data_IF_442522775512
#
_entry.id   IF_442522775512
#
_cell.length_a   1.000
_cell.length_b   1.000
_cell.length_c   1.000
_cell.angle_alpha   90.00
_cell.angle_beta   90.00
_cell.angle_gamma   90.00
#
_symmetry.space_group_name_H-M   'P 1'
#
loop_
_entity.id
_entity.type
_entity.pdbx_description
1 polymer ?
#
# COMPACT_ATOMS: atom_id res chain seq x y z
N UNK A 1 -36.99 36.91 -39.69
CA UNK A 1 -38.14 36.82 -38.52
C UNK A 1 -38.62 35.59 -37.49
N UNK A 2 -37.72 34.06 -38.34
CA UNK A 2 -37.75 32.97 -37.43
C UNK A 2 -37.19 33.08 -36.08
N UNK A 3 -35.81 33.59 -36.38
CA UNK A 3 -34.91 33.97 -34.88
C UNK A 3 -34.97 34.76 -33.92
N UNK A 4 -35.69 35.92 -34.48
CA UNK A 4 -36.53 36.67 -33.67
C UNK A 4 -37.59 36.35 -32.92
N UNK A 5 -38.44 35.40 -33.93
CA UNK A 5 -39.49 34.69 -32.56
C UNK A 5 -38.95 33.75 -32.04
N UNK A 6 -37.99 33.01 -31.71
CA UNK A 6 -37.14 32.37 -30.84
C UNK A 6 -36.19 33.07 -29.33
N UNK A 7 -36.01 34.84 -29.81
CA UNK A 7 -35.68 35.18 -29.00
C UNK A 7 -36.54 36.05 -28.36
N UNK A 8 -37.52 36.13 -28.91
CA UNK A 8 -39.13 37.36 -27.95
C UNK A 8 -39.39 35.99 -27.23
N UNK A 9 -39.72 34.66 -27.31
CA UNK A 9 -40.05 33.45 -26.82
C UNK A 9 -39.29 32.98 -25.28
N UNK A 10 -38.00 33.21 -25.61
CA UNK A 10 -36.89 32.98 -24.50
C UNK A 10 -37.15 34.47 -23.58
N UNK A 11 -37.50 35.90 -23.91
CA UNK A 11 -38.14 37.19 -23.37
C UNK A 11 -39.05 37.12 -22.77
N UNK A 12 -40.12 36.33 -23.13
CA UNK A 12 -41.48 36.52 -22.68
C UNK A 12 -41.48 35.84 -20.83
N UNK A 13 -40.97 34.54 -20.53
CA UNK A 13 -41.09 34.04 -19.12
C UNK A 13 -39.73 35.21 -18.78
N UNK A 14 -38.95 35.38 -18.69
CA UNK A 14 -38.33 36.86 -18.17
C UNK A 14 -39.06 37.75 -17.28
N UNK A 15 -39.72 38.03 -18.24
CA UNK A 15 -41.07 39.58 -17.24
C UNK A 15 -42.27 38.90 -16.53
N UNK A 16 -42.73 37.31 -17.22
CA UNK A 16 -43.58 37.22 -16.07
C UNK A 16 -42.93 36.56 -14.26
N UNK A 17 -41.87 36.46 -14.53
CA UNK A 17 -40.97 36.27 -13.41
C UNK A 17 -40.51 37.45 -12.60
N UNK A 18 -40.42 38.47 -13.57
CA UNK A 18 -39.86 39.21 -12.64
C UNK A 18 -40.81 40.15 -11.93
N UNK A 19 -41.63 39.93 -11.52
CA UNK A 19 -42.37 40.49 -10.70
C UNK A 19 -42.26 39.95 -8.92
N UNK A 20 -41.27 39.16 -8.52
CA UNK A 20 -41.08 39.18 -7.20
C UNK A 20 -39.53 39.54 -7.36
N UNK A 21 -39.20 40.07 -6.69
CA UNK A 21 -37.64 40.67 -6.05
C UNK A 21 -36.24 39.52 -5.68
N UNK A 22 -36.53 38.15 -6.05
CA UNK A 22 -36.18 37.03 -5.34
C UNK A 22 -35.63 36.64 -7.02
N UNK A 23 -34.99 36.28 -7.62
CA UNK A 23 -34.47 35.21 -8.73
C UNK A 23 -35.08 35.34 -10.08
N UNK A 24 -34.58 35.77 -11.02
CA UNK A 24 -35.10 35.52 -12.55
C UNK A 24 -35.05 34.58 -12.92
N UNK A 25 -35.52 33.74 -13.67
CA UNK A 25 -35.69 32.71 -14.12
C UNK A 25 -34.17 31.77 -15.08
N UNK A 26 -33.27 33.33 -15.36
CA UNK A 26 -32.74 33.70 -16.01
C UNK A 26 -31.31 33.26 -14.84
N UNK A 27 -31.46 33.75 -13.70
CA UNK A 27 -30.58 33.69 -12.56
C UNK A 27 -30.68 32.44 -11.81
N UNK A 28 -31.95 31.67 -12.11
CA UNK A 28 -31.85 30.18 -11.42
C UNK A 28 -31.55 29.28 -12.57
N UNK A 29 -31.52 29.29 -13.69
CA UNK A 29 -31.05 28.53 -15.05
C UNK A 29 -29.13 28.94 -14.88
N UNK A 30 -28.73 30.38 -14.91
CA UNK A 30 -26.75 30.83 -14.51
C UNK A 30 -26.74 30.30 -13.18
N UNK A 31 -26.91 29.80 -11.90
CA UNK A 31 -26.70 29.36 -11.04
C UNK A 31 -26.65 27.78 -11.20
N UNK A 32 -27.75 26.97 -11.76
CA UNK A 32 -27.33 25.75 -11.73
C UNK A 32 -26.46 25.24 -13.34
N UNK A 33 -26.34 26.16 -13.89
CA UNK A 33 -25.10 26.15 -15.10
C UNK A 33 -24.22 26.42 -14.09
N UNK A 34 -23.62 26.91 -13.76
CA UNK A 34 -22.48 27.65 -13.02
C UNK A 34 -22.23 26.52 -11.66
N UNK A 35 -23.18 26.35 -11.15
CA UNK A 35 -22.99 24.67 -10.17
C UNK A 35 -22.63 23.52 -10.58
N UNK A 36 -23.47 23.24 -11.94
CA UNK A 36 -22.55 22.23 -12.46
C UNK A 36 -21.46 22.27 -13.49
N UNK A 37 -21.20 23.80 -13.53
CA UNK A 37 -19.62 24.24 -14.16
C UNK A 37 -18.87 23.74 -12.64
N UNK A 38 -18.99 24.32 -11.38
CA UNK A 38 -18.44 24.20 -10.48
C UNK A 38 -17.89 23.01 -10.02
N UNK A 39 -18.60 22.20 -10.02
CA UNK A 39 -18.93 20.90 -9.70
C UNK A 39 -18.29 19.83 -10.56
N UNK A 40 -17.89 19.73 -11.95
CA UNK A 40 -17.44 19.31 -12.69
C UNK A 40 -15.93 19.59 -12.90
N UNK A 41 -15.22 21.02 -12.68
CA UNK A 41 -14.23 21.49 -12.65
C UNK A 41 -13.30 20.93 -11.31
N UNK A 42 -14.61 21.52 -10.37
CA UNK A 42 -13.26 21.33 -9.08
C UNK A 42 -13.64 20.53 -8.26
N UNK A 43 -14.99 19.96 -7.54
CA UNK A 43 -15.48 18.69 -6.88
C UNK A 43 -15.02 17.35 -7.45
N UNK A 44 -14.93 16.60 -8.55
CA UNK A 44 -14.53 15.93 -9.76
C UNK A 44 -12.82 15.76 -9.37
N UNK A 45 -12.01 16.46 -10.00
CA UNK A 45 -10.55 16.42 -9.94
C UNK A 45 -10.26 16.24 -8.35
N UNK A 46 -10.94 16.65 -6.98
CA UNK A 46 -10.50 16.75 -5.71
C UNK A 46 -11.03 15.24 -5.57
N UNK A 47 -11.90 14.73 -5.92
CA UNK A 47 -12.21 13.00 -5.07
C UNK A 47 -11.51 12.36 -6.02
N UNK A 48 -10.85 12.50 -6.86
CA UNK A 48 -9.73 11.37 -8.15
C UNK A 48 -8.63 11.89 -7.15
N UNK A 49 -7.83 13.09 -6.64
CA UNK A 49 -7.01 13.16 -6.27
C UNK A 49 -6.56 12.06 -4.87
N UNK A 50 -7.76 12.14 -3.98
CA UNK A 50 -7.79 11.47 -2.68
C UNK A 50 -8.04 9.84 -2.58
N UNK A 51 -9.32 9.44 -4.13
CA UNK A 51 -9.09 7.99 -4.08
C UNK A 51 -7.81 7.56 -4.90
N UNK A 52 -6.79 8.59 -5.29
CA UNK A 52 -5.73 8.08 -6.29
C UNK A 52 -4.63 8.00 -4.95
N UNK A 53 -4.85 9.22 -3.96
CA UNK A 53 -4.24 8.72 -2.54
C UNK A 53 -4.32 7.68 -1.51
N UNK A 54 -6.01 7.15 -1.80
CA UNK A 54 -5.91 5.86 -0.88
C UNK A 54 -5.58 4.56 -1.65
N UNK A 55 -5.86 4.90 -2.67
CA UNK A 55 -5.53 3.70 -3.54
C UNK A 55 -3.76 2.99 -3.84
N UNK A 56 -2.89 4.48 -3.73
CA UNK A 56 -1.46 4.10 -3.36
C UNK A 56 -1.19 3.97 -1.92
N UNK A 57 -1.85 4.25 -1.10
CA UNK A 57 -1.63 3.86 0.63
C UNK A 57 -2.15 2.37 0.31
N UNK A 58 -3.25 2.03 0.67
CA UNK A 58 -3.68 0.58 0.14
C UNK A 58 -2.69 -0.09 -0.55
N UNK A 59 -2.23 -0.01 -1.90
CA UNK A 59 -1.33 -1.09 -2.51
C UNK A 59 0.15 -1.04 -1.87
N UNK A 60 0.42 0.31 -1.14
CA UNK A 60 1.95 0.12 -0.50
C UNK A 60 1.54 -0.97 1.05
N UNK A 61 0.43 -0.75 1.76
CA UNK A 61 0.65 -1.24 2.57
C UNK A 61 0.45 -3.15 2.43
N UNK A 62 -0.62 -3.61 1.34
CA UNK A 62 -0.35 -4.68 0.61
C UNK A 62 0.87 -5.48 0.42
N UNK A 63 1.70 -4.26 -0.60
CA UNK A 63 3.13 -4.91 -0.83
C UNK A 63 3.96 -5.12 0.18
N UNK A 64 4.01 -4.62 1.86
CA UNK A 64 4.34 -4.55 2.58
C UNK A 64 4.09 -5.67 3.50
N UNK A 65 2.84 -6.06 3.41
CA UNK A 65 2.52 -7.52 3.98
C UNK A 65 3.14 -8.40 3.10
N UNK A 66 2.32 -8.06 2.15
CA UNK A 66 3.13 -9.66 1.00
C UNK A 66 4.72 -9.99 1.23
N UNK A 67 5.48 -9.05 1.03
CA UNK A 67 7.04 -8.64 1.40
C UNK A 67 7.00 -9.75 2.99
N UNK A 68 6.23 -9.38 3.99
CA UNK A 68 6.58 -9.84 5.29
C UNK A 68 6.12 -11.47 5.32
N UNK A 69 5.10 -11.62 4.41
CA UNK A 69 4.86 -12.92 4.48
C UNK A 69 5.49 -14.12 3.55
N UNK A 70 6.48 -13.17 3.02
CA UNK A 70 7.91 -13.63 2.07
C UNK A 70 9.03 -14.18 2.84
N UNK A 71 9.51 -13.31 3.90
CA UNK A 71 10.19 -13.53 4.27
C UNK A 71 10.44 -14.53 5.67
N UNK A 72 8.76 -14.36 6.23
CA UNK A 72 8.51 -15.95 7.20
C UNK A 72 8.34 -17.04 6.06
N UNK A 73 7.95 -17.60 4.81
CA UNK A 73 8.25 -18.25 4.46
C UNK A 73 9.46 -18.51 3.93
N UNK A 74 10.43 -17.84 3.58
CA UNK A 74 11.75 -17.84 3.17
C UNK A 74 12.49 -18.61 4.52
N UNK A 75 12.08 -18.13 5.68
CA UNK A 75 12.80 -18.57 6.93
C UNK A 75 12.10 -20.13 7.21
N UNK A 76 11.20 -20.37 6.91
CA UNK A 76 10.63 -21.89 7.25
C UNK A 76 11.30 -23.07 6.54
N UNK A 77 11.78 -22.25 5.16
CA UNK A 77 12.19 -23.18 3.95
C UNK A 77 13.83 -22.92 4.22
N UNK A 78 14.45 -22.12 4.95
CA UNK A 78 15.54 -22.10 5.56
C UNK A 78 15.83 -23.19 6.70
N UNK A 79 14.64 -23.75 7.69
CA UNK A 79 14.69 -24.09 8.97
C UNK A 79 14.93 -25.82 8.64
N UNK A 80 13.63 -25.89 7.07
CA UNK A 80 14.26 -27.19 6.65
C UNK A 80 15.39 -27.45 6.28
N UNK A 81 15.92 -26.43 5.04
CA UNK A 81 17.39 -27.18 4.82
C UNK A 81 17.95 -27.17 5.98
N UNK A 82 18.37 -26.42 6.63
CA UNK A 82 19.22 -26.76 8.22
C UNK A 82 18.72 -27.76 8.77
N UNK A 83 17.85 -28.39 8.72
CA UNK A 83 17.71 -29.60 9.48
C UNK A 83 17.97 -30.87 8.35
N UNK A 84 18.03 -30.67 7.32
CA UNK A 84 18.27 -31.49 6.32
C UNK A 84 19.94 -31.86 6.07
N UNK A 85 20.35 -30.63 5.90
CA UNK A 85 22.14 -30.24 6.04
C UNK A 85 22.75 -31.25 7.69
N UNK A 86 21.86 -31.50 8.38
CA UNK A 86 22.01 -31.60 9.80
C UNK A 86 23.19 -31.10 10.45
N UNK A 87 22.89 -30.07 10.71
CA UNK A 87 24.05 -28.80 10.78
C UNK A 87 24.53 -28.91 12.04
N UNK A 88 23.13 -29.43 13.14
CA UNK A 88 23.16 -29.41 14.65
C UNK A 88 24.49 -30.41 14.88
N UNK A 89 24.54 -32.02 13.82
CA UNK A 89 25.46 -32.76 14.41
C UNK A 89 27.07 -32.22 14.12
N UNK A 90 27.43 -31.67 12.95
CA UNK A 90 28.56 -31.22 12.67
C UNK A 90 28.90 -29.76 13.81
N UNK A 91 27.84 -29.39 14.02
CA UNK A 91 28.75 -28.33 15.24
C UNK A 91 28.66 -29.34 16.63
N UNK A 92 28.01 -29.79 16.83
CA UNK A 92 27.83 -30.85 18.03
C UNK A 92 29.40 -31.52 17.91
N UNK A 93 29.59 -31.75 16.91
CA UNK A 93 31.01 -32.34 16.70
C UNK A 93 32.16 -31.75 16.67
N UNK A 94 32.24 -30.51 16.26
CA UNK A 94 33.19 -29.29 16.42
C UNK A 94 33.24 -29.19 17.85
N UNK A 95 32.42 -29.03 18.69
CA UNK A 95 32.24 -28.84 19.74
C UNK A 95 33.10 -29.53 21.25
N UNK A 96 32.83 -30.61 20.58
CA UNK A 96 33.31 -31.96 21.36
C UNK A 96 34.78 -31.89 21.12
N UNK A 97 35.39 -31.44 19.56
CA UNK A 97 36.62 -31.31 19.92
C UNK A 97 37.36 -30.17 20.36
N UNK A 98 36.75 -29.73 21.25
CA UNK A 98 36.96 -27.94 21.92
C UNK A 98 37.81 -28.42 23.33
N UNK A 99 38.74 -27.95 23.91
CA UNK A 99 39.23 -27.85 25.19
C UNK A 99 38.67 -27.50 26.02
N UNK A 100 38.32 -28.75 27.19
CA UNK A 100 36.71 -28.89 28.27
C UNK A 100 36.67 -27.35 29.35
N UNK A 101 37.51 -26.35 29.27
CA UNK A 101 37.93 -25.11 29.68
C UNK A 101 36.84 -24.09 28.50
N UNK A 102 37.04 -24.58 27.21
CA UNK A 102 36.28 -23.41 26.27
C UNK A 102 35.22 -24.19 26.16
N UNK A 103 34.98 -25.48 26.07
CA UNK A 103 33.34 -25.92 25.87
C UNK A 103 32.66 -25.20 27.22
N UNK A 104 32.81 -25.10 28.10
CA UNK A 104 32.28 -25.17 29.68
C UNK A 104 31.75 -23.43 29.16
N UNK A 105 32.89 -22.66 28.90
CA UNK A 105 32.96 -21.12 28.52
C UNK A 105 31.77 -20.98 27.33
N UNK A 106 32.04 -21.59 25.81
CA UNK A 106 30.93 -21.41 24.95
C UNK A 106 29.64 -21.97 25.49
N UNK A 107 29.61 -22.09 26.04
CA UNK A 107 27.66 -22.95 26.69
C UNK A 107 27.34 -22.29 27.28
N UNK A 108 28.24 -21.12 28.58
CA UNK A 108 27.96 -20.29 29.31
C UNK A 108 26.73 -19.28 28.58
N UNK A 109 28.44 -18.91 27.37
CA UNK A 109 28.03 -17.68 26.31
C UNK A 109 26.57 -17.96 25.53
N UNK A 110 26.07 -19.18 25.37
CA UNK A 110 25.56 -19.52 24.46
C UNK A 110 25.62 -19.50 23.40
N UNK A 111 26.98 -19.55 22.89
CA UNK A 111 27.42 -19.27 20.74
C UNK A 111 26.96 -20.38 20.05
N UNK A 112 26.60 -21.86 20.71
CA UNK A 112 25.88 -22.62 20.10
C UNK A 112 24.96 -22.12 19.53
N UNK A 113 24.28 -21.36 19.91
CA UNK A 113 22.76 -21.34 19.48
C UNK A 113 22.91 -20.05 18.67
N UNK A 114 23.52 -19.29 18.88
CA UNK A 114 24.24 -18.16 18.43
C UNK A 114 24.53 -18.24 17.22
N UNK A 115 25.71 -19.61 16.67
CA UNK A 115 26.00 -19.99 15.62
C UNK A 115 24.98 -20.71 14.46
N UNK A 116 24.02 -21.46 15.31
CA UNK A 116 22.81 -21.92 15.03
C UNK A 116 22.13 -20.90 14.44
N UNK A 117 21.67 -19.81 14.77
CA UNK A 117 20.79 -18.78 14.69
C UNK A 117 21.84 -18.19 12.97
N UNK A 118 22.90 -17.55 13.32
CA UNK A 118 23.78 -17.17 12.03
C UNK A 118 23.29 -17.88 11.00
N UNK A 119 23.52 -19.71 11.15
CA UNK A 119 23.89 -19.98 9.98
C UNK A 119 22.10 -19.99 9.25
N UNK A 120 21.23 -20.40 10.25
CA UNK A 120 20.24 -20.18 9.76
C UNK A 120 19.81 -18.57 9.09
N UNK A 121 20.12 -17.46 9.29
CA UNK A 121 20.13 -16.50 8.59
C UNK A 121 20.57 -16.54 7.55
N UNK A 122 22.02 -17.37 7.27
CA UNK A 122 22.57 -17.32 6.57
C UNK A 122 21.50 -17.99 5.35
N UNK A 123 21.39 -18.67 5.36
CA UNK A 123 20.31 -19.80 4.51
C UNK A 123 18.81 -18.97 3.85
N UNK A 124 18.21 -18.12 5.12
CA UNK A 124 17.33 -17.79 4.99
C UNK A 124 17.49 -16.48 3.97
N UNK A 125 18.93 -16.03 4.16
CA UNK A 125 19.55 -14.93 3.12
C UNK A 125 19.18 -15.16 1.43
N UNK A 126 19.93 -16.48 1.50
CA UNK A 126 20.35 -17.44 0.25
C UNK A 126 18.87 -17.76 -0.39
N UNK A 127 17.83 -18.10 0.28
CA UNK A 127 16.50 -18.17 0.09
C UNK A 127 15.90 -16.83 -0.57
N UNK A 128 15.82 -16.16 0.17
CA UNK A 128 15.40 -14.73 -0.13
C UNK A 128 15.82 -14.74 -1.53
N UNK A 129 17.16 -14.64 -1.87
CA UNK A 129 18.08 -14.19 -2.95
C UNK A 129 17.48 -15.09 -4.49
N UNK A 130 17.20 -16.04 -4.29
CA UNK A 130 16.31 -17.38 -4.89
C UNK A 130 15.16 -16.62 -5.68
N UNK A 131 14.23 -16.17 -4.59
CA UNK A 131 13.24 -15.59 -4.33
C UNK A 131 12.68 -14.50 -5.27
N UNK A 132 14.03 -14.38 -5.05
CA UNK A 132 13.58 -12.45 -6.56
C UNK A 132 14.54 -11.10 -5.74
N UNK A 133 14.38 -11.27 -4.36
CA UNK A 133 14.52 -9.95 -3.62
C UNK A 133 15.61 -9.56 -4.08
#
# INVERSE_FOLDING_TARGET
>A
MRNLFIVALLVLPSVAFAADSSSSFLDYVGQQLNDLHYAITEEVPGIFHRFVAWGVEYYTLAMLTAKLHMIKFAYLVAKQIATDINISAYLLSSISQLPESVRWALQELGIANALNLLINVYITRFVMGIMGW
#
